data_IF_665342422901
#
_entry.id   IF_665342422901
#
_cell.length_a   1.000
_cell.length_b   1.000
_cell.length_c   1.000
_cell.angle_alpha   90.00
_cell.angle_beta   90.00
_cell.angle_gamma   90.00
#
_symmetry.space_group_name_H-M   'P 1'
#
loop_
_entity.id
_entity.type
_entity.pdbx_description
1 polymer ?
#
# COMPACT_ATOMS: atom_id res chain seq x y z
N UNK A 1 -15.73 -21.65 22.07
CA UNK A 1 -17.59 -21.76 22.91
C UNK A 1 -17.04 -22.49 24.22
N UNK A 2 -16.09 -22.51 24.97
CA UNK A 2 -15.87 -22.50 26.14
C UNK A 2 -16.17 -21.17 27.37
N UNK A 3 -15.74 -19.67 26.27
CA UNK A 3 -16.04 -18.37 27.73
C UNK A 3 -17.68 -18.20 27.77
N UNK A 4 -18.59 -18.43 26.94
CA UNK A 4 -20.10 -18.09 27.13
C UNK A 4 -21.34 -18.38 28.01
N UNK A 5 -20.44 -19.70 28.77
CA UNK A 5 -21.73 -20.03 29.94
C UNK A 5 -21.55 -19.26 31.33
N UNK A 6 -21.66 -18.97 32.15
CA UNK A 6 -21.82 -18.30 33.63
C UNK A 6 -21.91 -19.67 34.27
N UNK A 7 -20.97 -20.53 34.98
CA UNK A 7 -21.44 -21.21 36.08
C UNK A 7 -22.73 -22.04 36.76
N UNK A 8 -23.52 -20.42 37.08
CA UNK A 8 -24.81 -20.71 37.35
C UNK A 8 -25.86 -20.89 36.50
N UNK A 9 -25.60 -21.27 34.99
CA UNK A 9 -27.22 -21.34 34.78
C UNK A 9 -27.94 -22.86 34.43
N UNK A 10 -28.73 -22.67 35.37
CA UNK A 10 -29.49 -24.41 35.24
C UNK A 10 -29.61 -24.96 33.97
N UNK A 11 -29.90 -26.38 34.47
CA UNK A 11 -30.01 -27.20 33.33
C UNK A 11 -30.80 -26.32 32.14
N UNK A 12 -32.18 -26.24 32.41
CA UNK A 12 -33.20 -25.72 31.80
C UNK A 12 -32.95 -24.46 30.61
N UNK A 13 -31.97 -23.59 31.40
CA UNK A 13 -31.29 -22.03 30.53
C UNK A 13 -30.44 -22.66 29.65
N UNK A 14 -29.76 -24.04 29.75
CA UNK A 14 -28.38 -24.33 28.76
C UNK A 14 -29.12 -24.95 27.61
N UNK A 15 -30.15 -25.70 28.23
CA UNK A 15 -31.28 -26.55 27.10
C UNK A 15 -31.40 -25.55 26.28
N UNK A 16 -32.05 -24.33 26.48
CA UNK A 16 -32.96 -23.43 25.97
C UNK A 16 -32.00 -22.62 24.95
N UNK A 17 -30.51 -22.06 25.35
CA UNK A 17 -29.80 -21.60 24.74
C UNK A 17 -28.94 -22.38 23.62
N UNK A 18 -28.99 -23.58 23.72
CA UNK A 18 -28.66 -24.98 22.61
C UNK A 18 -29.72 -24.55 21.65
N UNK A 19 -30.92 -24.49 22.13
CA UNK A 19 -32.12 -24.84 21.06
C UNK A 19 -31.73 -23.23 19.92
N UNK A 20 -32.09 -22.10 21.19
CA UNK A 20 -32.07 -20.67 19.74
C UNK A 20 -30.55 -20.89 18.98
N UNK A 21 -29.52 -21.78 19.55
CA UNK A 21 -28.22 -21.70 18.67
C UNK A 21 -28.24 -22.59 17.38
N UNK A 22 -29.08 -23.47 17.53
CA UNK A 22 -29.25 -24.62 16.66
C UNK A 22 -30.39 -23.78 15.15
N UNK A 23 -31.71 -23.16 16.13
CA UNK A 23 -32.54 -22.90 15.44
C UNK A 23 -31.26 -21.47 14.80
N UNK A 24 -30.71 -20.57 15.24
CA UNK A 24 -30.04 -19.58 14.38
C UNK A 24 -28.94 -20.55 13.04
N UNK A 25 -28.61 -21.26 13.44
CA UNK A 25 -27.67 -21.99 12.47
C UNK A 25 -28.41 -22.75 11.49
N UNK A 26 -29.78 -23.21 11.61
CA UNK A 26 -30.33 -23.94 10.56
C UNK A 26 -31.07 -22.78 9.55
N UNK A 27 -31.68 -21.57 10.10
CA UNK A 27 -32.05 -20.34 9.65
C UNK A 27 -30.80 -19.83 9.05
N UNK A 28 -29.74 -19.48 9.20
CA UNK A 28 -28.45 -19.22 8.79
C UNK A 28 -28.40 -20.38 6.82
N UNK A 29 -28.35 -21.82 7.31
CA UNK A 29 -28.25 -22.80 6.09
C UNK A 29 -29.22 -22.56 5.34
N UNK A 30 -30.86 -22.51 5.89
CA UNK A 30 -32.04 -21.97 5.34
C UNK A 30 -31.99 -21.15 3.98
N UNK A 31 -31.25 -19.84 4.66
CA UNK A 31 -31.13 -18.41 3.67
C UNK A 31 -30.23 -19.00 1.97
N UNK A 32 -28.78 -20.00 2.53
CA UNK A 32 -28.12 -20.14 1.94
C UNK A 32 -28.79 -21.40 0.51
N UNK A 33 -29.81 -22.04 0.78
CA UNK A 33 -30.33 -23.36 0.51
C UNK A 33 -31.62 -22.56 -0.48
N UNK A 34 -32.43 -21.46 -0.08
CA UNK A 34 -33.16 -20.80 -0.70
C UNK A 34 -32.79 -19.66 -1.80
N UNK A 35 -31.59 -19.12 -1.98
CA UNK A 35 -31.03 -18.49 -2.87
C UNK A 35 -29.75 -18.70 -3.42
N UNK A 36 -30.04 -19.86 -4.46
CA UNK A 36 -29.12 -20.14 -5.14
C UNK A 36 -28.26 -19.84 -6.12
N UNK A 37 -28.77 -17.89 -6.53
CA UNK A 37 -28.63 -17.43 -7.40
C UNK A 37 -27.37 -16.18 -7.56
N UNK A 38 -25.97 -16.43 -7.52
CA UNK A 38 -25.30 -15.63 -9.09
C UNK A 38 -23.77 -16.10 -9.03
N UNK A 39 -24.60 -16.94 -10.07
CA UNK A 39 -22.94 -17.41 -10.50
C UNK A 39 -21.85 -16.09 -10.92
N UNK A 40 -21.22 -15.77 -11.04
CA UNK A 40 -20.12 -15.34 -11.28
C UNK A 40 -19.70 -16.15 -12.88
N UNK A 41 -19.95 -15.81 -14.19
CA UNK A 41 -19.66 -16.61 -14.74
C UNK A 41 -17.96 -16.03 -15.42
N UNK A 42 -17.34 -16.84 -15.25
CA UNK A 42 -15.99 -16.69 -15.67
C UNK A 42 -15.72 -16.09 -17.27
N UNK A 43 -16.71 -15.83 -17.86
CA UNK A 43 -16.17 -16.07 -19.67
C UNK A 43 -16.16 -15.12 -20.55
N UNK A 44 -16.46 -13.29 -19.80
CA UNK A 44 -16.03 -12.30 -20.82
C UNK A 44 -15.02 -11.06 -20.56
N UNK A 45 -14.15 -12.21 -19.95
CA UNK A 45 -12.66 -11.29 -19.70
C UNK A 45 -11.85 -11.99 -21.30
N UNK A 46 -12.71 -11.57 -22.17
CA UNK A 46 -11.73 -12.11 -23.40
C UNK A 46 -11.57 -10.90 -23.89
N UNK A 47 -11.03 -10.12 -23.98
CA UNK A 47 -10.50 -8.86 -25.08
C UNK A 47 -9.59 -9.08 -26.09
N UNK A 48 -10.38 -8.62 -27.19
CA UNK A 48 -9.61 -8.92 -28.20
C UNK A 48 -9.71 -7.53 -28.94
N UNK A 49 -9.14 -6.61 -29.29
CA UNK A 49 -9.36 -5.57 -30.07
C UNK A 49 -8.03 -4.82 -30.48
N UNK A 50 -7.48 -4.88 -31.50
CA UNK A 50 -6.44 -4.36 -32.25
C UNK A 50 -6.14 -3.13 -32.46
N UNK A 51 -5.02 -2.67 -31.85
CA UNK A 51 -4.80 -0.91 -31.61
C UNK A 51 -3.72 -0.58 -33.36
N UNK A 52 -4.94 0.12 -33.67
CA UNK A 52 -3.85 0.89 -35.05
C UNK A 52 -3.23 2.32 -34.51
N UNK A 53 -1.92 2.43 -34.31
CA UNK A 53 -1.07 3.35 -33.98
C UNK A 53 -0.99 4.51 -35.16
N UNK A 54 -1.71 5.61 -34.61
CA UNK A 54 -1.44 6.81 -35.98
C UNK A 54 -0.07 7.24 -35.20
N UNK A 55 1.11 7.41 -36.41
CA UNK A 55 2.17 7.94 -35.77
C UNK A 55 2.31 9.76 -35.54
N UNK A 56 2.17 10.18 -35.04
CA UNK A 56 2.56 11.53 -34.84
C UNK A 56 3.78 12.25 -34.73
N UNK A 57 4.45 12.72 -35.45
CA UNK A 57 5.87 13.01 -35.29
C UNK A 57 6.43 14.22 -34.72
N UNK A 58 7.56 13.81 -33.76
CA UNK A 58 7.96 14.95 -32.44
C UNK A 58 8.60 16.23 -33.53
N UNK A 59 8.81 17.22 -32.98
CA UNK A 59 9.26 17.96 -33.08
C UNK A 59 10.09 18.69 -32.00
N UNK A 60 10.93 18.43 -32.15
CA UNK A 60 12.05 19.47 -30.92
C UNK A 60 12.49 20.36 -31.10
N UNK A 61 12.37 21.32 -29.93
CA UNK A 61 13.49 22.84 -29.63
C UNK A 61 13.83 22.62 -28.40
N UNK A 62 15.10 23.10 -28.18
CA UNK A 62 15.94 23.30 -27.68
C UNK A 62 16.65 24.20 -26.58
N UNK A 63 17.28 24.10 -25.31
CA UNK A 63 18.17 25.21 -25.10
C UNK A 63 17.53 25.73 -23.72
N UNK A 64 18.05 25.93 -22.67
CA UNK A 64 19.10 26.58 -22.14
C UNK A 64 19.34 26.06 -20.42
N UNK A 65 20.54 26.71 -20.37
CA UNK A 65 21.20 26.57 -19.01
C UNK A 65 22.54 27.59 -18.61
N UNK A 66 23.12 27.33 -18.06
CA UNK A 66 22.93 27.54 -16.59
C UNK A 66 23.25 29.12 -15.71
N UNK A 67 22.82 29.44 -14.46
CA UNK A 67 23.84 30.40 -13.78
C UNK A 67 24.17 29.70 -12.00
N UNK A 68 25.18 29.45 -11.58
CA UNK A 68 25.76 29.09 -11.15
C UNK A 68 26.23 30.54 -9.97
N UNK A 69 25.95 30.46 -8.45
CA UNK A 69 26.45 30.93 -7.46
C UNK A 69 26.92 30.31 -6.03
N UNK A 70 27.72 30.59 -5.76
CA UNK A 70 28.92 30.25 -4.91
C UNK A 70 28.37 30.54 -3.28
N UNK A 71 28.85 29.28 -2.56
CA UNK A 71 29.05 29.45 -0.57
C UNK A 71 30.17 30.30 -0.28
N UNK A 72 30.09 31.12 0.85
CA UNK A 72 30.94 30.73 1.82
C UNK A 72 31.41 30.29 3.10
N UNK A 73 32.16 29.44 3.50
CA UNK A 73 32.62 28.35 5.01
C UNK A 73 32.86 29.58 6.04
N UNK A 74 33.18 29.13 6.98
CA UNK A 74 33.20 28.58 8.08
C UNK A 74 32.95 28.48 9.58
N UNK A 75 32.54 27.86 10.51
CA UNK A 75 32.90 27.82 11.61
C UNK A 75 32.84 25.98 11.92
N UNK A 76 34.04 25.23 12.41
CA UNK A 76 33.92 23.79 13.60
C UNK A 76 34.11 24.42 14.83
N UNK A 77 33.67 22.73 15.76
CA UNK A 77 33.40 21.90 15.40
C UNK A 77 32.89 20.91 16.67
N UNK A 78 31.95 19.75 17.06
CA UNK A 78 31.53 19.09 17.75
C UNK A 78 31.80 17.75 17.17
N UNK A 79 32.65 16.92 18.23
CA UNK A 79 32.69 15.82 18.21
C UNK A 79 31.16 15.28 18.00
N UNK A 80 30.64 14.42 16.76
CA UNK A 80 29.88 12.81 16.81
C UNK A 80 30.59 12.03 16.12
N UNK A 81 30.69 11.17 16.83
CA UNK A 81 31.12 9.66 16.05
C UNK A 81 30.74 9.32 14.91
N UNK A 82 31.66 9.23 13.37
CA UNK A 82 31.11 9.69 11.94
C UNK A 82 30.02 8.27 11.73
N UNK A 83 28.93 8.95 11.82
CA UNK A 83 28.16 7.69 11.17
C UNK A 83 28.40 7.52 9.64
N UNK A 84 28.62 6.57 9.38
CA UNK A 84 29.60 6.59 7.68
C UNK A 84 28.26 7.28 6.75
N UNK A 85 28.54 8.60 6.28
CA UNK A 85 27.98 9.45 5.34
C UNK A 85 27.57 8.53 4.35
N UNK A 86 26.88 7.48 4.10
CA UNK A 86 26.18 6.87 2.98
C UNK A 86 25.97 7.75 2.09
N UNK A 87 26.81 7.73 0.77
CA UNK A 87 26.85 7.95 -0.02
C UNK A 87 24.54 8.28 -0.84
N UNK A 88 24.33 9.41 -0.96
CA UNK A 88 23.15 9.43 -1.63
C UNK A 88 23.12 8.39 -2.77
N UNK A 89 22.23 7.46 -2.92
CA UNK A 89 21.83 6.43 -4.07
C UNK A 89 21.64 7.45 -5.26
N UNK A 90 22.73 6.66 -6.52
CA UNK A 90 22.30 7.26 -7.33
C UNK A 90 21.17 7.43 -8.08
N UNK A 91 20.42 8.95 -8.08
CA UNK A 91 18.88 8.60 -8.50
C UNK A 91 18.84 8.45 -10.00
N UNK A 92 18.40 7.07 -9.95
CA UNK A 92 17.54 6.71 -10.91
C UNK A 92 17.28 7.82 -11.82
N UNK A 93 17.76 7.80 -13.42
CA UNK A 93 17.77 8.81 -14.50
C UNK A 93 15.91 8.94 -14.82
N UNK A 94 14.77 8.09 -13.84
CA UNK A 94 13.45 8.45 -14.55
C UNK A 94 12.57 8.84 -12.83
N UNK A 95 13.51 8.74 -11.58
CA UNK A 95 13.53 8.97 -10.47
C UNK A 95 12.90 10.82 -10.10
N UNK A 96 12.15 10.91 -9.87
CA UNK A 96 11.88 11.88 -8.81
C UNK A 96 12.59 12.46 -7.64
N UNK A 97 13.12 13.69 -7.11
CA UNK A 97 13.66 13.78 -6.15
C UNK A 97 12.78 13.58 -4.79
N UNK A 98 13.54 12.85 -3.66
CA UNK A 98 12.17 12.22 -2.49
C UNK A 98 11.62 13.74 -2.16
N UNK A 99 12.11 15.03 -1.97
CA UNK A 99 11.03 15.83 -0.98
C UNK A 99 9.92 16.11 -2.57
N UNK A 100 9.79 15.81 -3.79
CA UNK A 100 9.13 16.12 -4.67
C UNK A 100 8.23 14.85 -4.52
N UNK A 101 8.70 13.63 -4.16
CA UNK A 101 8.09 12.38 -4.30
C UNK A 101 7.05 12.34 -3.05
N UNK A 102 7.18 12.75 -2.05
CA UNK A 102 7.10 13.59 -0.52
C UNK A 102 5.49 14.21 -0.86
N UNK A 103 6.06 15.42 -1.14
CA UNK A 103 5.49 16.34 -1.85
C UNK A 103 3.72 16.03 -2.36
N UNK A 104 4.15 15.07 -3.74
CA UNK A 104 3.44 14.65 -4.54
C UNK A 104 2.38 13.91 -3.75
N UNK A 105 2.60 12.73 -2.83
CA UNK A 105 1.72 11.45 -1.76
C UNK A 105 0.89 12.76 -0.72
N UNK A 106 1.50 14.12 -0.76
CA UNK A 106 1.18 15.21 0.25
C UNK A 106 -0.51 15.52 -0.32
N UNK A 107 0.08 16.20 -1.57
CA UNK A 107 -0.82 16.66 -2.45
C UNK A 107 -1.94 15.79 -3.06
N UNK A 108 -1.74 14.50 -3.63
CA UNK A 108 -2.87 13.42 -3.24
C UNK A 108 -4.01 13.56 -2.10
N UNK A 109 -3.66 13.81 -1.07
CA UNK A 109 -4.47 13.96 0.01
C UNK A 109 -5.13 15.50 0.40
N UNK A 110 -3.91 16.46 0.10
CA UNK A 110 -4.55 17.97 0.23
C UNK A 110 -5.00 18.70 -0.29
N UNK A 111 -4.63 18.61 -1.53
CA UNK A 111 -4.95 19.62 -2.89
C UNK A 111 -6.35 19.90 -3.10
N UNK A 112 -7.06 20.94 -3.28
CA UNK A 112 -8.38 21.01 -3.90
C UNK A 112 -8.88 20.63 -5.01
N UNK A 113 -8.30 20.85 -5.68
CA UNK A 113 -8.09 20.72 -7.26
C UNK A 113 -7.18 19.49 -8.39
N UNK A 114 -8.07 18.71 -7.56
CA UNK A 114 -6.95 17.30 -7.97
C UNK A 114 -7.13 17.01 -9.59
N UNK A 115 -8.16 17.79 -10.34
CA UNK A 115 -8.02 17.82 -11.73
C UNK A 115 -7.21 18.28 -12.96
N UNK A 116 -6.75 19.72 -11.73
CA UNK A 116 -5.59 20.68 -12.36
C UNK A 116 -4.17 19.91 -12.21
N UNK A 117 -4.08 19.52 -10.58
CA UNK A 117 -2.98 18.59 -10.26
C UNK A 117 -2.63 16.97 -10.93
N UNK A 118 -3.90 16.48 -11.90
CA UNK A 118 -3.42 15.23 -12.12
C UNK A 118 -2.86 15.63 -13.99
N UNK A 119 -3.22 16.75 -14.29
CA UNK A 119 -2.65 17.51 -15.41
C UNK A 119 -1.30 17.54 -15.75
N UNK A 120 -0.95 18.71 -14.08
CA UNK A 120 0.71 18.16 -13.59
C UNK A 120 1.20 17.32 -13.78
N UNK A 121 0.58 16.21 -12.66
CA UNK A 121 1.64 14.82 -12.81
C UNK A 121 1.67 14.49 -14.39
N UNK A 122 0.48 14.30 -14.80
CA UNK A 122 0.81 13.98 -16.39
C UNK A 122 1.92 14.64 -17.37
N UNK A 123 1.41 15.70 -17.28
CA UNK A 123 2.48 16.71 -17.86
C UNK A 123 4.13 16.09 -17.73
N UNK A 124 4.59 15.81 -16.11
CA UNK A 124 5.63 14.56 -15.82
C UNK A 124 6.01 13.83 -16.29
N UNK A 125 4.57 12.76 -16.08
CA UNK A 125 5.14 11.73 -16.89
C UNK A 125 5.15 11.34 -18.27
N UNK A 126 4.80 12.59 -19.01
CA UNK A 126 4.62 12.55 -20.45
C UNK A 126 6.31 13.24 -20.70
N UNK A 127 7.05 13.91 -20.16
CA UNK A 127 8.34 14.46 -20.11
C UNK A 127 9.19 13.01 -19.03
N UNK A 128 8.37 12.07 -18.72
CA UNK A 128 9.66 10.55 -19.28
C UNK A 128 9.72 10.46 -17.02
N UNK A 129 9.00 11.48 -16.51
CA UNK A 129 9.21 11.37 -15.03
C UNK A 129 8.15 9.80 -14.34
N UNK A 130 8.92 8.75 -14.20
CA UNK A 130 8.53 7.50 -13.44
C UNK A 130 7.85 7.89 -12.01
N UNK A 131 8.17 8.88 -11.40
CA UNK A 131 7.31 8.49 -9.97
C UNK A 131 6.12 9.64 -10.65
N UNK A 132 6.10 10.42 -11.26
CA UNK A 132 4.75 11.45 -11.49
C UNK A 132 3.46 10.34 -12.02
N UNK A 133 4.12 9.56 -13.10
CA UNK A 133 3.32 8.36 -13.33
C UNK A 133 2.59 7.54 -12.47
N UNK A 134 3.74 6.74 -11.45
CA UNK A 134 3.01 5.97 -10.31
C UNK A 134 2.42 7.07 -9.15
N UNK A 135 3.00 7.97 -8.98
CA UNK A 135 1.27 9.53 -8.19
C UNK A 135 0.44 9.35 -9.17
N UNK A 136 0.18 9.11 -10.67
CA UNK A 136 -0.84 9.02 -11.27
C UNK A 136 -1.99 8.15 -10.87
N UNK A 137 -1.12 6.96 -10.88
CA UNK A 137 -1.65 5.84 -10.48
C UNK A 137 -2.71 5.94 -8.80
N UNK A 138 -1.81 6.37 -8.00
CA UNK A 138 -2.41 6.27 -6.80
C UNK A 138 -2.98 7.14 -6.63
N UNK A 139 -3.07 8.55 -7.65
CA UNK A 139 -4.51 9.33 -6.92
C UNK A 139 -5.69 9.29 -7.71
N UNK A 140 -5.56 8.13 -9.13
CA UNK A 140 -6.99 7.11 -9.73
C UNK A 140 -7.30 6.11 -8.67
N UNK A 141 -6.40 5.37 -8.19
CA UNK A 141 -6.86 4.41 -7.52
C UNK A 141 -7.77 4.93 -5.84
N UNK A 142 -6.96 6.02 -5.19
CA UNK A 142 -7.66 6.73 -4.27
C UNK A 142 -8.63 7.34 -4.83
N UNK A 143 -9.23 8.02 -5.79
CA UNK A 143 -10.32 8.06 -6.21
C UNK A 143 -11.25 7.04 -6.61
N UNK A 144 -10.75 6.13 -7.45
CA UNK A 144 -11.52 4.59 -7.39
C UNK A 144 -12.27 4.29 -5.94
N UNK A 145 -11.57 4.07 -4.66
CA UNK A 145 -11.76 3.69 -3.20
C UNK A 145 -12.78 4.89 -3.32
N UNK A 146 -12.78 6.17 -3.05
CA UNK A 146 -13.60 7.23 -2.51
C UNK A 146 -15.11 7.25 -3.21
N UNK A 147 -15.17 6.31 -4.82
CA UNK A 147 -16.32 5.99 -5.72
C UNK A 147 -17.26 5.14 -4.99
N UNK A 148 -16.33 3.80 -4.84
CA UNK A 148 -16.72 2.95 -4.15
C UNK A 148 -17.29 2.98 -3.03
N UNK A 149 -16.67 3.51 -1.89
CA UNK A 149 -17.11 3.80 -0.33
C UNK A 149 -18.64 4.90 -0.51
N UNK A 150 -18.58 5.79 -1.66
CA UNK A 150 -19.86 6.80 -1.66
C UNK A 150 -21.06 5.66 -2.29
N UNK A 151 -20.38 4.95 -3.23
CA UNK A 151 -21.86 4.17 -4.00
C UNK A 151 -22.25 3.08 -2.86
N UNK A 152 -21.41 2.28 -1.84
CA UNK A 152 -21.62 1.34 -1.03
C UNK A 152 -21.85 1.85 0.69
N UNK A 153 -21.93 3.19 0.24
CA UNK A 153 -22.09 3.82 1.59
C UNK A 153 -22.46 3.45 3.59
N UNK A 154 -23.75 2.89 2.89
CA UNK A 154 -24.30 1.91 3.93
C UNK A 154 -24.08 0.92 4.75
N UNK A 155 -23.18 0.26 3.80
CA UNK A 155 -22.95 -1.01 3.70
C UNK A 155 -21.45 -0.84 4.25
N UNK A 156 -20.48 -0.25 3.70
CA UNK A 156 -19.04 0.30 4.20
C UNK A 156 -19.48 0.79 5.26
N UNK A 157 -19.80 2.06 6.28
CA UNK A 157 -19.95 2.66 7.35
C UNK A 157 -20.24 1.62 8.23
N UNK A 158 -21.38 0.40 8.01
CA UNK A 158 -21.60 -0.71 9.16
C UNK A 158 -20.32 -1.25 9.02
N UNK A 159 -19.94 -1.62 8.16
CA UNK A 159 -18.53 -2.63 8.40
C UNK A 159 -17.32 -1.60 8.72
N UNK A 160 -17.41 -0.67 8.83
CA UNK A 160 -16.21 0.38 9.64
C UNK A 160 -16.68 0.78 10.61
N UNK A 161 -17.72 0.80 11.29
CA UNK A 161 -17.96 1.04 12.57
C UNK A 161 -17.43 -0.04 13.39
N UNK A 162 -17.77 -1.73 12.61
CA UNK A 162 -17.39 -3.12 13.43
C UNK A 162 -15.83 -2.92 13.58
N UNK A 163 -15.17 -3.00 12.07
CA UNK A 163 -14.06 -3.12 12.04
C UNK A 163 -12.95 -2.04 12.80
N UNK A 164 -13.40 -1.04 12.93
CA UNK A 164 -12.58 -0.19 13.65
C UNK A 164 -12.89 0.08 14.55
N UNK A 165 -14.49 -0.39 15.16
CA UNK A 165 -14.67 -0.49 16.73
C UNK A 165 -13.64 -1.85 16.96
N UNK A 166 -13.56 -3.00 16.50
CA UNK A 166 -12.49 -3.78 17.19
C UNK A 166 -11.41 -3.42 17.73
N UNK A 167 -10.20 -2.29 16.84
CA UNK A 167 -9.42 -2.09 16.68
C UNK A 167 -9.49 -1.10 17.66
N UNK A 168 -10.52 -0.38 18.43
CA UNK A 168 -11.25 0.24 19.40
C UNK A 168 -10.63 2.37 18.80
N UNK A 169 -10.71 2.33 17.62
CA UNK A 169 -11.10 3.62 17.05
C UNK A 169 -12.34 4.35 17.88
N UNK A 170 -12.62 5.99 18.13
CA UNK A 170 -13.58 6.31 18.62
C UNK A 170 -14.32 6.78 18.02
N UNK A 171 -15.72 7.12 18.13
CA UNK A 171 -17.11 7.54 17.71
C UNK A 171 -16.64 8.65 16.87
N UNK A 172 -15.31 9.90 17.23
CA UNK A 172 -14.96 11.26 17.25
C UNK A 172 -13.91 10.87 15.77
N UNK A 173 -13.23 9.75 15.55
CA UNK A 173 -11.98 9.41 14.92
C UNK A 173 -12.80 8.64 13.78
N UNK A 174 -14.27 8.11 13.66
CA UNK A 174 -15.00 7.70 12.66
C UNK A 174 -15.72 8.43 11.86
N UNK A 175 -16.10 9.44 12.68
CA UNK A 175 -16.92 10.95 11.94
C UNK A 175 -15.72 11.50 11.39
N UNK A 176 -14.44 11.74 11.42
CA UNK A 176 -13.77 12.60 10.84
C UNK A 176 -12.77 11.53 9.40
N UNK A 177 -12.66 10.29 9.84
CA UNK A 177 -12.87 9.57 8.74
C UNK A 177 -13.64 9.51 7.66
N UNK A 178 -14.87 9.84 8.15
CA UNK A 178 -16.68 9.71 7.07
C UNK A 178 -16.10 11.37 6.40
N UNK A 179 -15.67 12.23 7.07
CA UNK A 179 -15.61 13.99 6.40
C UNK A 179 -14.24 13.68 5.37
N UNK A 180 -13.16 12.92 5.58
CA UNK A 180 -12.22 12.27 4.56
C UNK A 180 -12.57 12.20 3.48
N UNK A 181 -13.69 10.76 3.78
CA UNK A 181 -14.07 9.86 2.49
C UNK A 181 -14.52 10.78 2.10
N UNK A 182 -15.72 11.94 2.33
CA UNK A 182 -16.33 12.58 1.47
C UNK A 182 -15.62 13.72 0.60
N UNK A 183 -14.69 13.98 1.95
CA UNK A 183 -13.83 15.17 0.82
C UNK A 183 -13.42 14.94 -0.37
N UNK A 184 -12.32 13.70 -0.08
CA UNK A 184 -12.03 12.90 -1.30
C UNK A 184 -12.65 13.12 -2.35
N UNK A 185 -14.35 12.12 -2.22
CA UNK A 185 -15.23 12.04 -3.00
C UNK A 185 -15.33 12.99 -4.11
N UNK A 186 -15.89 14.04 -3.25
CA UNK A 186 -16.15 15.23 -3.80
C UNK A 186 -14.94 15.59 -4.86
N UNK A 187 -13.89 16.04 -4.54
CA UNK A 187 -12.90 16.73 -4.44
C UNK A 187 -12.62 15.85 -6.46
N UNK A 188 -12.03 14.43 -5.81
CA UNK A 188 -12.72 13.23 -7.45
C UNK A 188 -13.50 13.65 -8.32
N UNK A 189 -14.82 13.52 -7.81
CA UNK A 189 -15.92 13.73 -8.70
C UNK A 189 -15.66 14.86 -9.25
N UNK A 190 -15.44 16.50 -8.82
CA UNK A 190 -15.03 17.61 -9.37
C UNK A 190 -14.37 17.79 -10.40
N UNK A 191 -13.03 17.05 -10.41
CA UNK A 191 -11.94 17.23 -10.66
C UNK A 191 -11.20 15.90 -11.94
N UNK A 192 -12.03 15.25 -11.74
CA UNK A 192 -11.25 14.17 -12.43
C UNK A 192 -13.24 13.31 -13.61
N UNK A 193 -14.28 13.54 -13.11
CA UNK A 193 -14.93 13.09 -13.54
C UNK A 193 -15.23 11.84 -13.73
N UNK A 194 -14.45 10.67 -12.65
CA UNK A 194 -14.32 9.54 -12.77
C UNK A 194 -15.86 9.04 -12.39
N UNK A 195 -15.97 7.88 -12.97
CA UNK A 195 -16.84 6.51 -12.01
C UNK A 195 -15.77 5.30 -11.76
N UNK A 196 -15.83 4.61 -10.82
CA UNK A 196 -15.39 3.83 -10.12
C UNK A 196 -14.09 3.10 -11.29
N UNK A 197 -15.18 2.48 -12.41
CA UNK A 197 -14.62 1.65 -13.08
C UNK A 197 -13.69 1.86 -14.15
N UNK A 198 -13.67 3.48 -14.56
CA UNK A 198 -12.78 3.89 -15.19
C UNK A 198 -11.60 4.47 -14.51
N UNK A 199 -11.80 4.55 -13.01
CA UNK A 199 -10.59 5.23 -12.53
C UNK A 199 -9.29 3.80 -11.71
N UNK A 200 -10.27 2.75 -11.60
CA UNK A 200 -9.30 0.98 -11.92
C UNK A 200 -8.59 1.08 -12.86
N UNK A 201 -9.22 1.57 -14.50
CA UNK A 201 -8.43 1.15 -15.37
C UNK A 201 -7.52 2.23 -15.63
N UNK A 202 -7.57 3.69 -15.18
CA UNK A 202 -6.46 4.05 -15.21
C UNK A 202 -5.45 4.29 -14.20
N UNK A 203 -5.22 3.72 -13.01
CA UNK A 203 -4.81 3.39 -12.53
C UNK A 203 -3.88 1.79 -12.67
N UNK A 204 -4.14 1.73 -13.02
CA UNK A 204 -3.63 0.02 -13.98
C UNK A 204 -2.70 0.50 -14.76
N UNK A 205 -3.29 1.26 -16.16
CA UNK A 205 -2.38 1.94 -17.46
C UNK A 205 -1.17 2.94 -16.62
N UNK A 206 -1.52 3.54 -15.70
CA UNK A 206 -0.41 4.49 -15.42
C UNK A 206 0.54 4.11 -14.22
N UNK A 207 0.30 2.48 -14.04
CA UNK A 207 0.95 1.82 -13.23
C UNK A 207 2.27 1.20 -14.20
N UNK A 208 1.55 0.58 -15.16
CA UNK A 208 1.94 -0.57 -16.24
C UNK A 208 3.02 0.67 -17.08
N UNK A 209 2.97 2.18 -17.33
CA UNK A 209 3.60 3.15 -17.83
C UNK A 209 4.69 3.20 -16.80
N UNK A 210 4.30 3.86 -15.63
CA UNK A 210 5.70 3.82 -14.51
C UNK A 210 6.42 2.62 -14.56
N UNK A 211 6.22 1.70 -14.97
CA UNK A 211 7.42 0.16 -14.97
C UNK A 211 7.55 0.36 -16.00
N UNK A 212 7.37 0.52 -17.19
CA UNK A 212 7.95 0.64 -19.06
C UNK A 212 8.76 2.17 -18.47
N UNK A 213 8.82 3.27 -17.78
CA UNK A 213 9.61 4.47 -17.54
C UNK A 213 10.88 3.56 -16.90
N UNK A 214 10.95 2.76 -16.10
CA UNK A 214 11.64 1.98 -15.32
C UNK A 214 11.44 2.26 -13.46
N UNK A 215 10.25 3.15 -13.21
CA UNK A 215 9.82 2.83 -11.72
C UNK A 215 9.99 1.54 -10.98
N UNK A 216 11.02 1.39 -10.13
CA UNK A 216 11.32 -0.22 -9.72
C UNK A 216 10.15 -0.75 -8.89
N UNK A 217 9.41 0.03 -8.13
CA UNK A 217 7.90 -0.43 -7.29
C UNK A 217 7.23 -1.24 -8.08
N UNK A 218 7.11 0.31 -9.35
CA UNK A 218 5.97 -0.65 -10.58
C UNK A 218 6.32 -1.81 -11.34
N UNK A 219 7.66 -1.87 -11.40
CA UNK A 219 8.32 -3.34 -12.68
C UNK A 219 7.97 -4.62 -10.74
N UNK A 220 8.47 -4.32 -9.84
CA UNK A 220 8.41 -4.99 -9.07
C UNK A 220 6.76 -5.50 -8.51
N UNK A 221 5.72 -4.86 -8.76
CA UNK A 221 4.50 -4.88 -8.99
C UNK A 221 3.30 -5.82 -9.98
N UNK A 222 4.54 -5.51 -11.09
CA UNK A 222 3.88 -5.90 -12.62
C UNK A 222 4.53 -7.98 -12.38
N UNK A 223 5.69 -7.65 -11.45
CA UNK A 223 6.07 -9.22 -11.62
C UNK A 223 5.21 -9.94 -10.19
N UNK A 224 5.01 -9.50 -9.71
CA UNK A 224 4.00 -9.80 -8.32
C UNK A 224 3.04 -10.89 -8.97
N UNK A 225 2.24 -10.79 -10.14
CA UNK A 225 1.11 -11.90 -10.60
C UNK A 225 1.89 -12.83 -10.99
N UNK A 226 3.25 -13.03 -11.72
CA UNK A 226 4.69 -14.41 -11.55
C UNK A 226 4.76 -14.75 -10.37
N UNK A 227 4.87 -14.17 -8.99
CA UNK A 227 4.87 -14.62 -8.02
C UNK A 227 4.39 -15.19 -7.60
N UNK A 228 3.35 -15.09 -7.48
CA UNK A 228 1.78 -15.90 -6.65
C UNK A 228 1.49 -16.81 -7.62
N UNK A 229 2.41 -17.32 -8.61
CA UNK A 229 2.01 -18.57 -8.83
C UNK A 229 1.87 -19.85 -7.74
N UNK A 230 1.49 -20.78 -8.15
CA UNK A 230 1.20 -21.57 -7.23
C UNK A 230 2.93 -22.53 -7.34
N UNK A 231 3.57 -22.10 -8.29
CA UNK A 231 4.93 -23.00 -8.79
C UNK A 231 5.53 -21.62 -9.80
N UNK A 232 6.05 -20.81 -8.91
CA UNK A 232 6.93 -19.23 -9.18
C UNK A 232 7.91 -20.33 -10.03
N UNK A 233 8.37 -20.02 -11.26
CA UNK A 233 9.97 -20.65 -12.18
C UNK A 233 11.44 -19.69 -11.18
N UNK A 234 12.21 -20.23 -11.30
CA UNK A 234 13.70 -19.55 -11.25
C UNK A 234 14.03 -18.34 -11.62
N UNK A 235 13.50 -18.25 -12.78
CA UNK A 235 13.30 -17.02 -13.85
C UNK A 235 12.96 -15.79 -13.44
N UNK A 236 11.19 -15.64 -12.85
CA UNK A 236 10.70 -15.05 -12.18
C UNK A 236 11.31 -14.87 -10.72
N UNK A 237 11.21 -15.88 -9.93
CA UNK A 237 12.10 -15.34 -8.59
C UNK A 237 13.08 -14.63 -8.21
N UNK A 238 13.95 -14.94 -9.36
CA UNK A 238 15.37 -14.21 -9.51
C UNK A 238 15.26 -12.71 -10.34
N UNK A 239 14.61 -12.57 -11.18
CA UNK A 239 13.74 -10.72 -11.67
C UNK A 239 13.11 -10.18 -11.09
N UNK A 240 11.83 -10.74 -9.89
CA UNK A 240 11.47 -10.38 -8.44
C UNK A 240 12.48 -9.71 -7.78
N UNK A 241 13.85 -10.82 -7.65
CA UNK A 241 14.35 -10.60 -6.05
C UNK A 241 15.61 -9.25 -6.87
N UNK A 242 15.81 -8.87 -7.97
CA UNK A 242 16.71 -8.04 -8.71
C UNK A 242 16.12 -6.56 -8.31
N UNK A 243 14.31 -7.05 -9.22
CA UNK A 243 13.56 -5.93 -9.08
C UNK A 243 13.55 -5.28 -7.34
N UNK A 244 13.58 -5.97 -6.31
CA UNK A 244 13.29 -6.06 -5.02
C UNK A 244 14.78 -5.41 -4.74
N UNK A 245 15.75 -5.80 -5.10
CA UNK A 245 17.02 -4.95 -4.48
C UNK A 245 17.23 -3.84 -5.19
N UNK A 246 16.92 -3.54 -6.01
CA UNK A 246 16.80 -2.48 -7.18
C UNK A 246 16.06 -1.19 -6.25
N UNK A 247 14.61 -1.54 -5.44
CA UNK A 247 13.70 -0.86 -4.96
C UNK A 247 14.30 -0.82 -3.68
N UNK A 248 14.84 -1.58 -2.61
CA UNK A 248 15.28 -1.56 -1.13
C UNK A 248 16.34 -0.35 -1.09
N UNK A 249 17.95 -0.32 -2.68
CA UNK A 249 18.50 0.84 -2.62
C UNK A 249 18.01 1.95 -2.96
N UNK A 250 17.01 2.13 -3.27
CA UNK A 250 16.50 3.20 -2.88
C UNK A 250 16.09 4.16 -1.46
N UNK A 251 16.14 3.45 -0.51
CA UNK A 251 15.96 3.37 0.72
C UNK A 251 15.13 4.58 1.40
N UNK A 252 13.66 4.26 0.43
CA UNK A 252 12.49 5.00 0.79
C UNK A 252 11.89 3.95 1.97
N UNK A 253 11.30 4.52 2.89
CA UNK A 253 11.05 3.53 3.85
C UNK A 253 9.18 3.26 3.76
N UNK A 254 9.02 4.14 2.69
CA UNK A 254 7.25 3.83 2.03
C UNK A 254 7.22 2.74 1.34
N UNK A 255 8.58 2.64 0.22
CA UNK A 255 8.25 1.97 -0.57
C UNK A 255 8.42 0.50 0.14
N UNK A 256 9.11 0.19 1.25
CA UNK A 256 8.63 -1.26 2.22
C UNK A 256 7.23 -0.89 2.51
N UNK A 257 6.57 -0.06 2.88
CA UNK A 257 4.73 -0.37 3.24
C UNK A 257 4.66 -1.23 2.11
N UNK A 258 4.24 -0.22 0.77
CA UNK A 258 3.64 0.12 -0.39
C UNK A 258 3.86 -1.40 -1.22
N UNK A 259 5.18 -1.82 -0.93
CA UNK A 259 5.33 -3.01 -1.96
C UNK A 259 5.68 -4.19 -0.52
N UNK A 260 5.33 -4.37 0.63
CA UNK A 260 5.30 -5.06 1.28
C UNK A 260 4.32 -6.66 0.76
N UNK A 261 3.92 -6.92 0.36
CA UNK A 261 3.46 -7.85 -0.31
C UNK A 261 4.38 -8.63 -1.24
N UNK A 262 4.45 -8.17 -2.06
CA UNK A 262 5.69 -9.00 -3.27
C UNK A 262 6.95 -8.94 -2.68
N UNK A 263 7.52 -8.06 -1.63
CA UNK A 263 8.63 -8.37 -1.08
C UNK A 263 9.00 -9.28 0.25
N UNK A 264 7.27 -9.92 0.65
CA UNK A 264 6.96 -11.05 1.09
C UNK A 264 7.15 -12.32 0.46
N UNK A 265 7.34 -12.01 -0.88
CA UNK A 265 7.08 -13.30 -1.60
C UNK A 265 8.60 -13.67 -1.64
N UNK A 266 9.60 -12.68 -1.47
CA UNK A 266 10.93 -12.91 -1.89
C UNK A 266 11.73 -13.10 -0.92
N UNK A 267 11.09 -12.83 0.28
CA UNK A 267 11.77 -12.72 1.60
C UNK A 267 11.63 -14.02 2.21
N UNK A 268 12.46 -14.46 3.62
CA UNK A 268 11.72 -15.06 4.53
C UNK A 268 10.89 -14.61 5.83
N UNK A 269 11.01 -12.78 5.42
CA UNK A 269 9.99 -12.35 6.36
C UNK A 269 8.36 -12.17 5.79
N UNK A 270 7.66 -11.93 6.85
CA UNK A 270 6.27 -11.91 6.35
C UNK A 270 6.16 -10.30 5.88
N UNK A 271 4.90 -10.51 5.24
CA UNK A 271 4.33 -8.70 4.90
C UNK A 271 4.22 -8.00 6.14
N UNK A 272 3.47 -8.83 7.52
CA UNK A 272 3.73 -7.94 8.52
C UNK A 272 5.14 -7.15 9.09
N UNK A 273 5.96 -7.87 8.99
CA UNK A 273 7.40 -7.54 9.17
C UNK A 273 7.56 -6.30 8.91
N UNK A 274 7.43 -6.41 7.30
CA UNK A 274 7.62 -5.42 6.36
C UNK A 274 6.90 -3.68 6.58
N UNK A 275 5.82 -4.19 6.91
CA UNK A 275 4.58 -3.06 7.50
C UNK A 275 5.15 -2.60 8.44
N UNK A 276 5.40 -3.25 9.79
CA UNK A 276 6.28 -2.85 10.72
C UNK A 276 7.38 -1.88 10.93
N UNK A 277 8.42 -2.85 9.60
CA UNK A 277 9.67 -1.90 9.42
C UNK A 277 9.42 -0.06 9.07
N UNK A 278 8.68 -0.45 7.87
CA UNK A 278 8.47 0.74 6.97
C UNK A 278 8.33 2.09 8.54
N UNK A 279 6.76 1.46 9.69
CA UNK A 279 6.41 1.81 10.45
C UNK A 279 7.98 2.39 11.71
N UNK A 280 8.72 1.39 11.79
CA UNK A 280 10.13 2.05 12.75
C UNK A 280 10.64 2.58 12.23
N UNK A 281 10.97 2.85 10.96
CA UNK A 281 11.61 4.09 9.79
C UNK A 281 10.92 5.46 9.67
N UNK A 282 10.01 5.52 9.73
CA UNK A 282 8.76 6.91 10.60
C UNK A 282 8.87 7.27 11.75
N UNK A 283 9.25 8.41 11.83
CA UNK A 283 9.70 9.32 13.21
C UNK A 283 7.73 9.54 13.80
N UNK A 284 7.24 9.25 13.25
CA UNK A 284 5.96 9.40 13.63
C UNK A 284 5.33 8.43 13.63
N UNK A 285 5.66 6.89 13.62
CA UNK A 285 5.04 5.78 13.73
C UNK A 285 5.81 5.29 14.39
N UNK A 286 7.37 4.79 14.71
CA UNK A 286 8.16 4.63 15.61
C UNK A 286 7.26 4.31 16.86
N UNK A 287 6.70 5.87 17.60
CA UNK A 287 6.87 5.48 18.99
C UNK A 287 5.62 4.98 19.79
N UNK A 288 4.30 4.66 18.68
CA UNK A 288 3.51 3.42 18.84
C UNK A 288 2.94 2.95 17.74
N UNK A 289 3.55 2.27 17.05
CA UNK A 289 2.04 1.71 15.65
C UNK A 289 1.33 1.65 16.19
N UNK A 290 0.62 1.27 16.56
CA UNK A 290 -1.07 0.59 17.05
C UNK A 290 -1.55 2.12 17.20
N UNK A 291 -1.24 3.07 18.31
CA UNK A 291 -1.55 4.26 17.77
C UNK A 291 -1.38 5.47 16.68
N UNK A 292 -0.59 5.26 16.11
CA UNK A 292 -0.30 5.75 14.56
C UNK A 292 -1.48 5.43 13.24
N UNK A 293 -1.66 3.95 13.96
CA UNK A 293 -2.68 3.08 13.14
C UNK A 293 -3.77 3.97 13.20
N UNK A 294 -4.57 3.69 14.68
CA UNK A 294 -5.41 4.31 15.26
C UNK A 294 -5.93 5.87 14.64
N UNK A 295 -4.48 6.66 15.05
CA UNK A 295 -5.20 8.21 15.01
C UNK A 295 -4.52 8.62 13.71
N UNK A 296 -4.31 7.65 12.54
CA UNK A 296 -4.04 7.97 11.25
C UNK A 296 -5.30 7.47 10.22
N UNK A 297 -6.39 6.95 11.07
CA UNK A 297 -7.65 6.23 10.62
C UNK A 297 -8.17 8.04 9.37
N UNK A 298 -7.66 9.42 9.91
CA UNK A 298 -8.59 10.40 8.96
C UNK A 298 -7.47 10.60 8.08
N UNK A 299 -6.29 10.35 7.82
CA UNK A 299 -5.31 11.19 7.16
C UNK A 299 -4.68 10.14 5.72
N UNK A 300 -4.90 8.96 6.24
CA UNK A 300 -3.94 7.41 5.63
C UNK A 300 -4.94 6.32 4.98
N UNK A 301 -5.89 6.04 5.79
CA UNK A 301 -6.91 5.33 4.97
C UNK A 301 -7.06 5.23 3.27
N UNK A 302 -6.84 6.50 3.21
CA UNK A 302 -6.89 6.52 1.49
C UNK A 302 -5.17 6.38 0.84
N UNK A 303 -4.05 7.27 0.93
CA UNK A 303 -2.94 6.98 0.37
C UNK A 303 -2.60 5.62 0.06
N UNK A 304 -3.27 4.68 0.41
CA UNK A 304 -2.75 3.31 -0.24
C UNK A 304 -2.36 1.91 0.91
N UNK A 305 -2.53 2.50 2.10
CA UNK A 305 -1.94 1.62 3.10
C UNK A 305 -2.57 1.13 4.02
N UNK A 306 -3.77 0.68 3.64
CA UNK A 306 -4.32 -0.55 4.48
C UNK A 306 -3.56 -1.45 4.86
N UNK A 307 -2.49 -1.88 4.55
CA UNK A 307 -1.52 -2.64 5.40
C UNK A 307 -0.85 -2.60 7.07
N UNK A 308 -1.36 -0.90 6.96
CA UNK A 308 -1.08 -0.47 8.22
C UNK A 308 -2.03 -1.02 9.29
N UNK A 309 -2.83 -1.18 8.47
CA UNK A 309 -4.43 -1.69 9.53
C UNK A 309 -4.85 -3.32 9.88
N UNK A 310 -3.72 -4.39 9.06
CA UNK A 310 -2.89 -5.73 9.58
C UNK A 310 -2.64 -5.68 10.52
N UNK A 311 -1.61 -4.91 11.05
CA UNK A 311 -1.57 -4.21 12.50
C UNK A 311 -1.82 -5.06 13.84
N UNK A 312 -3.69 -4.07 13.37
CA UNK A 312 -4.24 -4.26 14.71
C UNK A 312 -4.97 -4.92 14.46
N UNK A 313 -4.99 -6.34 13.97
CA UNK A 313 -4.94 -7.93 13.79
C UNK A 313 -4.60 -9.00 14.49
N UNK A 314 -3.39 -8.65 14.55
CA UNK A 314 -2.68 -9.67 14.82
C UNK A 314 -2.40 -9.62 16.23
N UNK A 315 -2.88 -10.96 16.69
CA UNK A 315 -2.29 -11.56 18.32
C UNK A 315 -1.17 -11.25 18.73
N UNK A 316 -1.45 -11.49 20.15
CA UNK A 316 0.64 -10.92 20.93
C UNK A 316 1.24 -11.44 20.09
N UNK A 317 1.33 -12.79 19.63
CA UNK A 317 2.58 -13.36 19.48
C UNK A 317 2.58 -13.00 18.14
N UNK A 318 1.67 -12.83 17.15
CA UNK A 318 1.93 -12.25 15.92
C UNK A 318 2.33 -11.33 15.79
N UNK A 319 2.56 -10.14 16.56
CA UNK A 319 2.95 -8.56 16.46
C UNK A 319 4.17 -8.93 16.98
N UNK A 320 4.46 -9.91 18.26
CA UNK A 320 6.12 -9.73 18.75
C UNK A 320 7.05 -10.27 17.68
N UNK A 321 6.55 -10.83 16.58
CA UNK A 321 7.09 -12.19 15.55
C UNK A 321 7.58 -10.72 14.55
N UNK A 322 6.26 -9.50 14.39
CA UNK A 322 6.39 -8.77 13.42
C UNK A 322 7.53 -7.95 13.71
N UNK A 323 7.37 -7.57 15.08
CA UNK A 323 8.15 -6.67 15.53
C UNK A 323 9.47 -7.22 15.49
N UNK A 324 10.08 -8.43 15.80
CA UNK A 324 11.49 -9.09 15.90
C UNK A 324 11.86 -9.19 14.35
N UNK A 325 10.70 -9.30 13.09
CA UNK A 325 11.45 -9.48 12.10
C UNK A 325 11.83 -7.82 11.55
N UNK A 326 10.85 -7.14 11.92
CA UNK A 326 11.06 -5.70 11.66
C UNK A 326 12.43 -4.83 11.92
N UNK A 327 12.41 -5.22 13.48
CA UNK A 327 14.20 -4.74 13.89
C UNK A 327 15.00 -5.36 13.07
N UNK A 328 15.09 -6.63 12.37
CA UNK A 328 15.92 -7.18 11.46
C UNK A 328 15.97 -6.95 10.47
N UNK A 329 14.82 -6.41 9.90
CA UNK A 329 14.50 -5.67 8.39
C UNK A 329 15.55 -4.39 8.94
N UNK A 330 14.95 -4.06 9.61
CA UNK A 330 15.45 -2.39 9.58
C UNK A 330 17.10 -2.06 10.08
N UNK A 331 17.81 -3.47 10.81
CA UNK A 331 18.85 -3.35 10.82
C UNK A 331 19.67 -3.50 9.68
N UNK A 332 19.44 -4.34 8.91
CA UNK A 332 19.87 -5.05 7.41
C UNK A 332 19.71 -4.40 6.39
N UNK A 333 18.59 -2.76 6.62
CA UNK A 333 18.70 -1.80 5.11
C UNK A 333 19.14 -0.96 5.85
N UNK A 334 19.16 -0.57 7.28
CA UNK A 334 20.03 0.85 7.44
C UNK A 334 21.62 0.23 7.14
N UNK A 335 22.30 -0.62 7.50
CA UNK A 335 22.94 -1.55 7.17
C UNK A 335 23.52 -1.73 5.57
N UNK A 336 22.52 -1.31 4.86
CA UNK A 336 22.76 -1.78 3.14
C UNK A 336 22.53 -2.98 2.61
N UNK A 337 22.26 -4.00 3.33
CA UNK A 337 22.69 -5.70 3.48
C UNK A 337 21.36 -5.85 2.72
N UNK A 338 20.79 -5.25 1.85
CA UNK A 338 19.22 -6.07 0.96
C UNK A 338 19.44 -7.19 0.68
N UNK A 339 20.71 -7.98 0.50
CA UNK A 339 20.27 -9.28 -0.01
C UNK A 339 20.18 -9.91 1.10
N UNK A 340 20.13 -9.85 2.44
CA UNK A 340 19.67 -10.41 3.45
C UNK A 340 18.50 -10.82 3.50
N UNK A 341 17.70 -8.95 2.97
CA UNK A 341 16.39 -8.91 3.16
C UNK A 341 15.91 -10.12 2.14
N UNK A 342 16.12 -9.82 1.11
CA UNK A 342 15.87 -10.45 -0.06
C UNK A 342 16.89 -11.54 -0.62
N UNK A 343 17.45 -12.93 0.19
CA UNK A 343 18.18 -13.65 -0.39
C UNK A 343 17.89 -14.56 -1.42
N UNK A 344 19.38 -15.09 -2.32
CA UNK A 344 19.07 -15.75 -3.27
C UNK A 344 17.71 -17.12 -3.24
N UNK A 345 18.53 -17.52 -1.61
CA UNK A 345 18.18 -18.90 -1.69
C UNK A 345 16.79 -19.01 -0.43
N UNK A 346 15.99 -19.01 -0.64
CA UNK A 346 14.87 -18.84 0.70
C UNK A 346 14.80 -20.22 1.28
N UNK A 347 15.35 -21.14 0.88
CA UNK A 347 15.62 -22.70 1.34
C UNK A 347 16.60 -22.88 2.15
N UNK A 348 17.16 -21.78 2.20
CA UNK A 348 18.76 -21.86 3.36
C UNK A 348 18.12 -21.30 4.72
N UNK A 349 17.23 -20.15 5.29
CA UNK A 349 17.16 -19.87 6.80
C UNK A 349 16.42 -20.91 7.41
N UNK A 350 15.93 -22.18 6.98
CA UNK A 350 15.53 -22.55 7.90
C UNK A 350 16.01 -24.07 8.49
N UNK A 351 17.22 -23.20 9.51
CA UNK A 351 18.49 -24.07 10.77
C UNK A 351 18.54 -23.72 11.73
N UNK A 352 17.51 -24.37 12.46
CA UNK A 352 18.01 -24.67 14.16
C UNK A 352 18.07 -23.30 14.70
N UNK A 353 17.39 -23.17 16.34
CA UNK A 353 17.59 -22.64 17.53
C UNK A 353 16.04 -22.33 17.99
#
# INVERSE_FOLDING_TARGET
IRMLFPKTASRSTRRWLLLVALLLIGAGLAVRILNPGEKLDAREAGLSFTAKVTEQKVTSAANAQPETVATPDLATPVSETPVAHLAPAPVAPHRAPEALRLQDRQRIQDEPDLGAYANELKARADSGDADAAMALSDLHRTCQRASTWANQKSTLTEFDRGFYGVIGASADQLAVLDAARRSIGSRCAKGLALNGANASQLAESWAARAAAMGHPGARLQAEARNLSADTPSDAALERGRQLGLELLRQRDPLDLLRYAHPLSLLSTYERTGFVMAACLLNSQCAPDPLAYVRDGVDARAYSGFPDFLTLSFLGPRDLWISERQAEEIVSLWRAGRFDLILPRDLSSSGGGG
#
